data_IF_545580562469
#
_entry.id   IF_545580562469
#
_cell.length_a   1.000
_cell.length_b   1.000
_cell.length_c   1.000
_cell.angle_alpha   90.00
_cell.angle_beta   90.00
_cell.angle_gamma   90.00
#
_symmetry.space_group_name_H-M   'P 1'
#
loop_
_entity.id
_entity.type
_entity.pdbx_description
1 polymer ?
#
# COMPACT_ATOMS: atom_id res chain seq x y z
N UNK A 1 -29.47 8.61 -51.39
CA UNK A 1 -28.37 9.45 -51.07
C UNK A 1 -28.64 8.91 -49.07
N UNK A 2 -27.47 7.52 -49.07
CA UNK A 2 -27.66 7.50 -47.69
C UNK A 2 -26.49 8.04 -47.14
N UNK A 3 -26.67 8.73 -45.62
CA UNK A 3 -26.20 9.56 -44.97
C UNK A 3 -25.77 8.43 -43.74
N UNK A 4 -24.41 7.93 -43.40
CA UNK A 4 -23.92 6.91 -43.09
C UNK A 4 -23.63 8.14 -41.37
N UNK A 5 -24.26 8.05 -40.45
CA UNK A 5 -24.32 8.30 -39.13
C UNK A 5 -23.52 7.74 -38.61
N UNK A 6 -21.90 7.53 -38.62
CA UNK A 6 -20.93 6.76 -37.81
C UNK A 6 -21.21 7.60 -36.13
N UNK A 7 -21.60 6.67 -35.71
CA UNK A 7 -21.44 6.42 -34.03
C UNK A 7 -19.83 6.28 -33.67
N UNK A 8 -19.07 7.17 -33.88
CA UNK A 8 -18.08 6.83 -32.96
C UNK A 8 -17.80 7.06 -31.66
N UNK A 9 -18.13 4.89 -31.64
CA UNK A 9 -17.60 5.21 -29.92
C UNK A 9 -16.19 5.42 -29.24
N UNK A 10 -16.57 6.93 -28.61
CA UNK A 10 -15.66 7.33 -27.56
C UNK A 10 -15.57 5.98 -26.51
N UNK A 11 -15.06 4.59 -26.42
CA UNK A 11 -14.93 4.10 -24.65
C UNK A 11 -13.56 4.97 -24.63
N UNK A 12 -13.88 6.30 -23.95
CA UNK A 12 -12.95 6.79 -22.77
C UNK A 12 -12.44 5.28 -21.63
N UNK A 13 -11.25 4.61 -22.21
CA UNK A 13 -11.14 4.01 -21.24
C UNK A 13 -9.77 5.29 -20.18
N UNK A 14 -9.98 5.65 -19.15
CA UNK A 14 -9.61 6.24 -18.75
C UNK A 14 -8.69 5.39 -17.70
N UNK A 15 -7.44 4.75 -18.48
CA UNK A 15 -6.44 4.43 -17.46
C UNK A 15 -5.86 5.73 -16.01
N UNK A 16 -6.47 5.27 -15.18
CA UNK A 16 -6.32 6.62 -14.51
C UNK A 16 -5.62 5.91 -13.84
N UNK A 17 -3.84 5.97 -14.20
CA UNK A 17 -2.58 5.84 -13.71
C UNK A 17 -2.53 7.34 -13.01
N UNK A 18 -2.83 8.12 -12.15
CA UNK A 18 -2.60 9.19 -11.91
C UNK A 18 -2.84 9.51 -10.34
N UNK A 19 -2.51 8.79 -9.44
CA UNK A 19 -1.57 8.70 -7.61
C UNK A 19 -1.02 7.52 -6.92
N UNK A 20 -0.38 7.71 -6.14
CA UNK A 20 0.50 7.10 -5.68
C UNK A 20 0.15 5.67 -4.99
N UNK A 21 -1.18 5.53 -4.43
CA UNK A 21 -1.18 4.34 -4.13
C UNK A 21 -1.46 3.15 -4.31
N UNK A 22 -1.38 2.75 -5.69
CA UNK A 22 -1.46 1.63 -6.60
C UNK A 22 0.12 0.99 -6.64
N UNK A 23 0.38 1.86 -7.15
CA UNK A 23 2.33 1.25 -6.83
C UNK A 23 2.92 0.44 -5.92
N UNK A 24 2.78 1.57 -4.41
CA UNK A 24 2.71 1.26 -3.04
C UNK A 24 1.79 -0.11 -2.63
N UNK A 25 1.23 -0.43 -3.01
CA UNK A 25 -0.14 -1.31 -2.93
C UNK A 25 0.28 -2.49 -3.06
N UNK A 26 0.70 -2.61 -4.56
CA UNK A 26 1.83 -4.07 -5.27
C UNK A 26 2.91 -4.42 -4.72
N UNK A 27 3.79 -3.23 -4.60
CA UNK A 27 4.93 -3.62 -4.05
C UNK A 27 5.12 -4.57 -2.70
N UNK A 28 4.15 -3.43 -1.79
CA UNK A 28 4.10 -4.18 -0.28
C UNK A 28 2.81 -5.47 -0.36
N UNK A 29 2.42 -6.06 -1.58
CA UNK A 29 1.93 -6.95 -1.77
C UNK A 29 2.93 -8.02 -2.26
N UNK A 30 3.82 -7.78 -3.16
CA UNK A 30 5.26 -8.68 -3.20
C UNK A 30 6.04 -8.71 -2.35
N UNK A 31 6.40 -8.10 -1.53
CA UNK A 31 6.94 -8.14 -0.41
C UNK A 31 6.51 -9.41 0.57
N UNK A 32 5.07 -9.37 0.55
CA UNK A 32 4.56 -10.34 1.83
C UNK A 32 3.95 -11.41 0.83
N UNK A 33 4.49 -11.64 -0.20
CA UNK A 33 4.06 -12.66 -1.22
C UNK A 33 6.00 -13.63 -1.23
N UNK A 34 6.96 -12.42 -1.48
CA UNK A 34 8.22 -12.84 -0.89
C UNK A 34 8.56 -14.23 -0.16
N UNK A 35 7.89 -12.99 1.16
CA UNK A 35 7.90 -13.86 2.47
C UNK A 35 6.71 -14.83 2.79
N UNK A 36 6.47 -15.35 1.66
CA UNK A 36 5.09 -16.36 2.20
C UNK A 36 4.20 -16.35 3.07
N UNK A 37 4.00 -14.77 3.35
CA UNK A 37 2.73 -14.53 4.38
C UNK A 37 1.59 -14.87 3.83
N UNK A 38 0.81 -15.27 4.83
CA UNK A 38 -0.73 -15.48 4.76
C UNK A 38 -1.96 -15.15 5.48
N UNK A 39 -3.17 -15.23 5.31
CA UNK A 39 -4.04 -14.92 5.80
C UNK A 39 -4.06 -13.17 6.76
N UNK A 40 -3.78 -13.48 8.42
CA UNK A 40 -3.79 -12.45 9.50
C UNK A 40 -2.40 -11.84 9.21
N UNK A 41 -1.33 -12.71 9.16
CA UNK A 41 0.07 -12.07 8.73
C UNK A 41 0.15 -11.24 7.65
N UNK A 42 -0.51 -12.15 6.68
CA UNK A 42 -0.47 -11.11 5.01
C UNK A 42 -1.03 -9.65 5.18
N UNK A 43 -1.89 -9.79 6.11
CA UNK A 43 -3.09 -8.63 5.82
C UNK A 43 -2.52 -7.77 7.24
N UNK A 44 -1.84 -8.35 7.99
CA UNK A 44 -0.81 -7.02 8.87
C UNK A 44 0.36 -6.77 8.56
N UNK A 45 0.79 -7.29 7.50
CA UNK A 45 2.28 -6.59 6.90
C UNK A 45 1.83 -5.96 5.94
N UNK A 46 1.28 -5.84 5.19
CA UNK A 46 0.95 -4.94 3.90
C UNK A 46 0.34 -3.55 4.25
N UNK A 47 -0.82 -3.94 5.70
CA UNK A 47 -0.65 -2.75 5.94
C UNK A 47 0.34 -1.99 7.04
N UNK A 48 0.72 -2.13 7.64
CA UNK A 48 2.21 -2.00 8.10
C UNK A 48 3.20 -1.10 6.92
N UNK A 49 3.35 -1.72 6.10
CA UNK A 49 4.20 -1.41 4.44
C UNK A 49 3.43 -0.12 3.83
N UNK A 50 2.17 -0.13 4.17
CA UNK A 50 1.64 1.01 3.18
C UNK A 50 1.76 2.24 4.50
N UNK A 51 1.94 2.31 5.39
CA UNK A 51 1.98 3.14 6.71
C UNK A 51 3.24 4.26 6.24
N UNK A 52 4.65 3.26 5.73
CA UNK A 52 5.81 4.13 5.70
C UNK A 52 5.57 4.75 4.62
N UNK A 53 4.41 4.91 3.60
CA UNK A 53 4.66 5.66 2.41
C UNK A 53 4.15 6.97 2.66
N UNK A 54 5.08 8.02 2.54
CA UNK A 54 4.46 9.40 2.24
C UNK A 54 5.05 9.54 0.55
N UNK A 55 4.52 9.92 -0.27
CA UNK A 55 4.86 9.76 -1.56
C UNK A 55 5.28 11.44 -1.94
N UNK A 56 5.48 12.50 -0.53
CA UNK A 56 6.07 13.55 -1.11
C UNK A 56 6.83 14.49 0.39
N UNK A 57 7.39 13.51 0.87
CA UNK A 57 8.22 14.44 1.88
C UNK A 57 9.61 13.23 1.90
N UNK A 58 10.53 14.02 2.50
CA UNK A 58 11.81 13.33 2.94
C UNK A 58 11.42 12.08 3.64
N UNK A 59 12.32 11.11 3.55
CA UNK A 59 12.06 10.06 4.74
C UNK A 59 12.44 10.85 5.90
N UNK A 60 11.56 10.39 7.09
CA UNK A 60 11.45 11.19 8.17
C UNK A 60 12.71 10.41 8.99
N UNK A 61 13.39 10.80 10.30
CA UNK A 61 14.56 10.38 10.90
C UNK A 61 13.88 9.32 11.49
N UNK A 62 14.91 7.89 11.48
CA UNK A 62 14.79 7.05 11.63
C UNK A 62 13.81 6.45 12.99
N UNK A 63 14.02 7.55 13.63
CA UNK A 63 12.92 7.47 15.06
C UNK A 63 12.22 8.25 15.46
N UNK A 64 11.44 8.93 14.23
CA UNK A 64 10.29 9.11 14.08
C UNK A 64 9.14 8.54 13.43
N UNK A 65 10.13 7.35 12.23
CA UNK A 65 9.29 6.95 11.87
C UNK A 65 9.29 5.06 12.54
N UNK A 66 10.11 4.85 13.78
CA UNK A 66 9.73 3.80 14.53
C UNK A 66 8.57 4.33 15.26
N UNK A 67 8.50 5.63 15.82
CA UNK A 67 7.65 5.83 16.79
C UNK A 67 6.16 5.79 16.17
N UNK A 68 5.96 6.48 14.47
CA UNK A 68 5.27 6.50 13.52
C UNK A 68 4.60 5.25 13.74
N UNK A 69 5.26 3.95 13.42
CA UNK A 69 4.83 2.93 12.97
C UNK A 69 4.57 2.04 14.61
N UNK A 70 5.12 2.13 15.78
CA UNK A 70 4.49 1.86 16.70
C UNK A 70 2.95 2.24 17.38
N UNK A 71 3.27 3.71 16.82
CA UNK A 71 1.77 4.08 16.98
C UNK A 71 0.64 3.77 16.06
N UNK A 72 0.85 3.82 14.50
CA UNK A 72 0.04 3.18 13.63
C UNK A 72 -0.32 1.55 13.97
N UNK A 73 0.76 1.08 13.90
CA UNK A 73 0.24 -0.85 14.86
C UNK A 73 -0.42 -1.06 15.91
N UNK A 74 -0.40 0.25 16.72
CA UNK A 74 -1.32 -0.10 17.68
C UNK A 74 -2.75 0.69 17.66
N UNK A 75 -3.02 1.84 16.56
CA UNK A 75 -4.28 2.05 16.49
C UNK A 75 -5.04 1.71 15.31
N UNK A 76 -3.87 0.44 14.89
CA UNK A 76 -4.92 -0.57 13.65
C UNK A 76 -5.22 -1.66 14.39
N UNK A 77 -5.26 -1.43 16.01
CA UNK A 77 -5.19 -2.56 16.81
C UNK A 77 -4.77 -3.70 17.01
N UNK A 78 -3.10 -3.41 16.76
CA UNK A 78 -2.08 -4.20 16.53
C UNK A 78 -1.26 -4.23 17.93
N UNK A 79 -1.53 -4.23 18.86
CA UNK A 79 -1.33 -3.87 20.09
C UNK A 79 -0.27 -4.90 20.50
N UNK A 80 -0.47 -6.73 20.39
CA UNK A 80 0.51 -7.12 20.50
C UNK A 80 0.59 -8.31 19.85
N UNK A 81 1.29 -9.39 20.09
CA UNK A 81 0.97 -10.55 18.94
C UNK A 81 1.72 -10.70 17.61
N UNK A 82 1.85 -11.89 16.93
CA UNK A 82 2.30 -12.18 15.40
C UNK A 82 1.78 -11.17 14.52
N UNK A 83 0.56 -10.55 14.43
CA UNK A 83 0.14 -9.60 13.68
C UNK A 83 1.01 -7.70 14.11
N UNK A 84 0.86 -7.72 15.51
CA UNK A 84 1.89 -6.24 15.74
C UNK A 84 3.26 -6.84 14.90
N UNK A 85 3.79 -7.96 15.34
CA UNK A 85 5.51 -8.03 14.40
C UNK A 85 5.69 -8.04 13.06
N UNK A 86 4.32 -8.27 12.33
CA UNK A 86 4.11 -8.71 10.74
C UNK A 86 3.92 -7.04 10.25
N UNK A 87 3.16 -5.73 11.21
CA UNK A 87 3.03 -4.91 10.64
C UNK A 87 4.06 -4.08 11.11
N UNK A 88 4.68 -4.28 11.99
CA UNK A 88 6.02 -3.50 12.28
C UNK A 88 7.18 -3.90 11.24
N UNK A 89 7.31 -5.23 10.65
CA UNK A 89 8.48 -5.74 9.85
C UNK A 89 8.09 -4.88 8.21
N UNK A 90 6.75 -4.99 8.19
CA UNK A 90 5.94 -3.92 6.97
C UNK A 90 6.59 -2.60 7.02
N UNK A 91 6.52 -1.78 7.78
CA UNK A 91 6.42 -0.40 8.07
C UNK A 91 7.82 -0.23 7.97
N UNK A 92 8.17 -0.82 8.95
CA UNK A 92 10.24 -1.06 8.93
C UNK A 92 10.68 -1.00 7.21
N UNK A 93 10.40 -2.09 6.65
CA UNK A 93 10.32 -2.85 5.79
C UNK A 93 10.13 -1.71 4.15
N UNK A 94 9.31 -0.62 3.83
CA UNK A 94 9.15 0.23 3.14
C UNK A 94 10.55 0.95 2.53
N UNK A 95 11.13 0.24 1.95
CA UNK A 95 12.40 0.84 0.91
C UNK A 95 12.12 -0.41 -0.17
#
# INVERSE_FOLDING_TARGET
MLLLLTAACSVQVDVDNQHPDGWHTQVCTDKADTRQLYGSERSAFIKGCLECVDPTSEPPPRIQRRERCEEAATSSGYSMGSQRTFFLEGCYGCR
#
